data_IF_985941478748
#
_entry.id   IF_985941478748
#
_cell.length_a   1.000
_cell.length_b   1.000
_cell.length_c   1.000
_cell.angle_alpha   90.00
_cell.angle_beta   90.00
_cell.angle_gamma   90.00
#
_symmetry.space_group_name_H-M   'P 1'
#
loop_
_entity.id
_entity.type
_entity.pdbx_description
1 polymer ?
#
# COMPACT_ATOMS: atom_id res chain seq x y z
N UNK A 1 -2.34 9.34 -7.16
CA UNK A 1 -1.69 10.40 -7.08
C UNK A 1 -1.99 11.17 -7.89
N UNK A 2 -1.88 10.56 -9.54
CA UNK A 2 -2.35 11.00 -10.63
C UNK A 2 -3.52 11.96 -11.16
N UNK A 3 -4.54 11.49 -10.30
CA UNK A 3 -5.55 12.48 -10.30
C UNK A 3 -5.41 13.35 -9.26
N UNK A 4 -4.49 13.32 -8.15
CA UNK A 4 -4.17 14.59 -7.22
C UNK A 4 -3.68 15.54 -7.88
N UNK A 5 -2.66 15.27 -9.16
CA UNK A 5 -2.07 16.16 -10.21
C UNK A 5 -2.58 16.51 -11.35
N UNK A 6 -3.77 15.85 -11.53
CA UNK A 6 -4.63 16.68 -12.60
C UNK A 6 -4.16 15.71 -14.04
N UNK A 7 -3.48 14.49 -14.12
CA UNK A 7 -2.74 14.15 -15.45
C UNK A 7 -3.73 13.69 -15.93
N UNK A 8 -3.57 13.24 -17.40
CA UNK A 8 -4.45 12.69 -18.61
C UNK A 8 -3.61 11.16 -18.40
N UNK A 9 -4.31 9.87 -18.13
CA UNK A 9 -3.50 8.78 -17.96
C UNK A 9 -4.33 7.81 -18.32
N UNK A 10 -4.04 6.71 -19.34
CA UNK A 10 -4.96 5.55 -19.48
C UNK A 10 -4.46 4.68 -18.49
N UNK A 11 -5.08 3.33 -18.24
CA UNK A 11 -5.62 2.25 -17.05
C UNK A 11 -4.83 1.09 -18.50
N UNK A 12 -4.43 0.47 -17.63
CA UNK A 12 -4.06 -0.78 -18.50
C UNK A 12 -4.19 -2.09 -17.49
N UNK A 13 -5.21 -2.94 -17.60
CA UNK A 13 -5.47 -4.05 -16.73
C UNK A 13 -4.92 -5.26 -17.44
N UNK A 14 -3.96 -5.96 -16.42
CA UNK A 14 -3.28 -7.13 -16.10
C UNK A 14 -4.35 -7.93 -15.22
N UNK A 15 -4.89 -8.80 -15.64
CA UNK A 15 -5.47 -9.76 -15.17
C UNK A 15 -4.43 -11.19 -14.19
N UNK A 16 -4.32 -11.21 -13.13
CA UNK A 16 -3.60 -12.49 -12.45
C UNK A 16 -3.59 -13.80 -12.89
N UNK A 17 -3.03 -14.76 -12.98
CA UNK A 17 -3.16 -15.82 -13.39
C UNK A 17 -4.16 -16.39 -12.05
N UNK A 18 -5.33 -17.27 -11.86
CA UNK A 18 -6.39 -17.92 -11.15
C UNK A 18 -5.64 -18.84 -9.96
N UNK A 19 -4.72 -19.15 -10.87
CA UNK A 19 -4.12 -21.23 -9.85
C UNK A 19 -2.58 -20.28 -10.02
N UNK A 20 -1.87 -19.17 -10.26
CA UNK A 20 -0.48 -19.12 -9.90
C UNK A 20 -0.29 -17.94 -9.11
N UNK A 21 -1.55 -16.75 -9.43
CA UNK A 21 -1.38 -15.54 -8.66
C UNK A 21 -0.17 -14.94 -9.45
N UNK A 22 0.54 -15.42 -10.54
CA UNK A 22 1.20 -14.39 -11.36
C UNK A 22 0.80 -13.54 -12.47
N UNK A 23 1.12 -12.56 -12.33
CA UNK A 23 1.33 -11.80 -13.43
C UNK A 23 1.19 -12.36 -15.17
N UNK A 24 0.65 -12.20 -15.85
CA UNK A 24 0.10 -12.35 -17.05
C UNK A 24 1.91 -12.00 -17.76
N UNK A 25 2.33 -12.79 -19.34
CA UNK A 25 4.02 -12.58 -19.63
C UNK A 25 3.42 -11.05 -20.21
N UNK A 26 2.55 -10.67 -20.71
CA UNK A 26 2.32 -9.39 -21.28
C UNK A 26 2.62 -8.34 -20.49
N UNK A 27 2.71 -8.41 -19.03
CA UNK A 27 3.15 -7.44 -18.20
C UNK A 27 5.07 -7.52 -17.95
N UNK A 28 5.25 -8.43 -18.38
CA UNK A 28 6.76 -8.50 -18.61
C UNK A 28 7.62 -8.13 -19.81
N UNK A 29 6.78 -7.56 -20.84
CA UNK A 29 7.19 -7.00 -21.93
C UNK A 29 7.43 -5.64 -21.54
N UNK A 30 6.03 -4.45 -20.74
CA UNK A 30 6.26 -3.30 -19.95
C UNK A 30 7.56 -3.15 -19.34
N UNK A 31 7.74 -4.64 -18.33
CA UNK A 31 9.19 -4.27 -17.64
C UNK A 31 9.37 -5.91 -17.21
N UNK A 32 10.77 -6.24 -17.31
CA UNK A 32 10.88 -7.52 -17.01
C UNK A 32 10.79 -8.46 -15.40
N UNK A 33 10.29 -7.24 -13.99
CA UNK A 33 9.87 -7.87 -13.06
C UNK A 33 8.48 -8.53 -13.32
N UNK A 34 7.75 -7.91 -14.15
CA UNK A 34 6.28 -8.24 -14.60
C UNK A 34 5.53 -8.26 -13.39
N UNK A 35 5.89 -7.28 -12.38
CA UNK A 35 4.74 -6.62 -11.39
C UNK A 35 4.21 -5.61 -11.58
N UNK A 36 3.04 -4.99 -11.24
CA UNK A 36 2.27 -3.71 -10.82
C UNK A 36 2.53 -3.34 -9.82
N UNK A 37 2.32 -2.11 -9.23
CA UNK A 37 2.35 -0.71 -10.20
C UNK A 37 3.78 -0.39 -10.98
N UNK A 38 3.37 -0.05 -12.38
CA UNK A 38 4.42 0.23 -13.00
C UNK A 38 3.41 1.69 -14.02
N UNK A 39 4.35 2.52 -14.90
CA UNK A 39 4.29 2.89 -15.43
C UNK A 39 4.59 3.43 -16.35
N UNK A 40 4.31 4.08 -17.78
CA UNK A 40 4.78 4.72 -18.56
C UNK A 40 4.71 6.24 -19.27
N UNK A 41 5.59 6.54 -19.15
CA UNK A 41 6.11 7.99 -19.81
C UNK A 41 6.49 8.44 -20.73
N UNK A 42 6.06 8.44 -22.29
CA UNK A 42 6.75 8.15 -23.17
C UNK A 42 8.24 7.15 -23.49
N UNK A 43 9.30 7.60 -23.35
CA UNK A 43 10.11 6.31 -23.45
C UNK A 43 11.05 5.97 -22.09
N UNK A 44 10.13 6.57 -20.76
CA UNK A 44 10.51 6.54 -19.32
C UNK A 44 9.74 5.29 -18.88
N UNK A 45 9.90 4.16 -18.72
CA UNK A 45 9.22 2.93 -17.73
C UNK A 45 9.93 3.02 -16.46
N UNK A 46 8.74 3.45 -15.20
CA UNK A 46 9.33 2.88 -13.84
C UNK A 46 8.26 2.66 -13.24
N UNK A 47 8.80 1.47 -12.33
CA UNK A 47 7.86 0.73 -11.39
C UNK A 47 8.43 0.49 -10.26
N UNK A 48 7.96 0.07 -8.90
CA UNK A 48 7.69 0.24 -8.01
C UNK A 48 7.04 1.71 -7.21
N UNK A 49 6.27 1.55 -6.47
CA UNK A 49 5.20 2.44 -6.03
C UNK A 49 5.88 4.06 -5.44
N UNK A 50 7.12 3.91 -4.25
CA UNK A 50 8.16 4.69 -3.80
C UNK A 50 8.25 5.43 -5.52
N UNK A 51 9.03 4.75 -6.11
CA UNK A 51 10.22 5.62 -7.49
C UNK A 51 9.05 6.29 -8.27
N UNK A 52 7.56 5.48 -8.69
CA UNK A 52 6.53 6.08 -9.27
C UNK A 52 6.10 7.07 -8.55
N UNK A 53 5.62 7.57 -7.57
CA UNK A 53 5.22 8.56 -6.62
C UNK A 53 5.95 9.64 -6.95
N UNK A 54 8.08 9.29 -6.72
CA UNK A 54 8.73 10.73 -6.50
C UNK A 54 8.63 10.87 -8.29
N UNK A 55 9.16 10.52 -9.09
CA UNK A 55 8.61 10.49 -10.38
C UNK A 55 7.87 11.46 -10.87
N UNK A 56 6.88 11.09 -10.37
CA UNK A 56 5.61 12.46 -10.80
C UNK A 56 5.45 13.56 -9.98
N UNK A 57 5.71 13.32 -8.92
CA UNK A 57 6.02 14.60 -8.12
C UNK A 57 7.21 15.06 -8.36
N UNK A 58 8.19 14.58 -8.87
CA UNK A 58 9.10 15.52 -9.43
C UNK A 58 9.35 16.07 -10.64
N UNK A 59 8.30 15.27 -11.56
CA UNK A 59 8.57 15.75 -12.93
C UNK A 59 6.98 16.71 -13.33
N UNK A 60 5.68 16.17 -12.21
CA UNK A 60 4.30 17.06 -12.91
C UNK A 60 3.97 17.93 -11.17
N UNK A 61 4.40 17.43 -10.20
CA UNK A 61 4.17 18.36 -9.28
C UNK A 61 4.02 19.81 -9.33
N UNK A 62 3.47 20.07 -8.76
CA UNK A 62 3.19 21.38 -8.50
C UNK A 62 4.14 21.51 -6.71
N UNK A 63 4.04 22.97 -5.85
CA UNK A 63 5.14 23.48 -5.02
C UNK A 63 4.16 22.72 -3.96
N UNK A 64 2.60 22.45 -4.10
CA UNK A 64 2.00 22.07 -2.89
C UNK A 64 2.47 20.16 -2.66
N UNK A 65 2.95 20.26 -3.73
CA UNK A 65 3.55 18.69 -3.47
C UNK A 65 4.92 17.80 -3.45
N UNK A 66 5.47 18.80 -3.64
CA UNK A 66 7.05 19.21 -3.53
C UNK A 66 7.36 19.72 -2.24
N UNK A 67 8.05 18.84 -1.52
CA UNK A 67 8.97 18.88 -0.31
C UNK A 67 10.32 19.33 -0.75
N UNK A 68 10.91 20.52 -0.32
CA UNK A 68 11.94 20.58 -0.26
C UNK A 68 12.74 20.40 0.37
N UNK A 69 14.30 20.37 -0.21
CA UNK A 69 15.38 18.99 0.90
C UNK A 69 15.86 19.85 2.43
N UNK A 70 15.61 21.26 2.14
CA UNK A 70 15.53 22.29 3.27
C UNK A 70 14.37 22.22 4.35
N UNK A 71 13.20 21.89 3.91
CA UNK A 71 12.10 21.58 4.66
C UNK A 71 12.20 20.47 5.84
N UNK A 72 11.74 21.00 7.26
CA UNK A 72 11.73 19.92 8.02
C UNK A 72 10.97 18.61 7.68
N UNK A 73 9.81 18.90 7.10
CA UNK A 73 8.60 17.57 6.79
C UNK A 73 9.64 16.84 5.63
N UNK A 74 10.74 17.00 4.84
CA UNK A 74 11.49 15.89 4.02
C UNK A 74 11.85 14.94 4.44
N UNK A 75 12.09 14.68 5.79
CA UNK A 75 13.07 13.39 6.39
C UNK A 75 11.52 12.64 6.50
N UNK A 76 10.77 12.72 6.92
CA UNK A 76 9.47 12.77 7.34
C UNK A 76 8.55 12.18 6.30
N UNK A 77 8.73 13.00 4.84
CA UNK A 77 8.15 12.10 4.12
C UNK A 77 8.88 11.04 3.44
N UNK A 78 10.52 11.17 3.27
CA UNK A 78 11.12 9.56 2.85
C UNK A 78 10.96 8.54 4.17
N UNK A 79 11.11 8.73 5.17
CA UNK A 79 10.35 8.14 6.25
C UNK A 79 9.05 7.22 5.90
N UNK A 80 8.17 7.78 5.58
CA UNK A 80 7.20 7.15 5.71
C UNK A 80 6.94 6.34 4.25
N UNK A 81 7.83 6.75 3.03
CA UNK A 81 7.61 6.53 2.07
C UNK A 81 8.11 5.02 1.84
N UNK A 82 9.31 5.14 2.63
CA UNK A 82 10.04 3.44 2.86
C UNK A 82 9.51 3.35 3.75
N UNK A 83 8.88 3.29 4.87
CA UNK A 83 8.06 2.67 5.50
C UNK A 83 7.09 1.81 5.25
N UNK A 84 6.39 2.54 4.41
CA UNK A 84 5.16 1.47 4.03
C UNK A 84 5.82 0.76 3.16
N UNK A 85 6.55 0.58 2.49
CA UNK A 85 7.00 -0.98 1.47
C UNK A 85 8.42 -1.75 2.24
N UNK A 86 8.78 -1.05 3.08
CA UNK A 86 9.93 -1.48 4.08
C UNK A 86 9.55 -2.20 5.17
N UNK A 87 8.71 -1.90 5.51
CA UNK A 87 8.47 -2.12 7.01
C UNK A 87 6.98 -2.64 7.38
N UNK A 88 5.70 -1.83 6.59
CA UNK A 88 4.28 -2.55 6.91
C UNK A 88 3.93 -3.28 5.93
N UNK A 89 4.42 -2.93 4.65
CA UNK A 89 3.58 -4.35 3.73
C UNK A 89 4.46 -5.41 3.89
N UNK A 90 5.51 -5.86 4.13
CA UNK A 90 5.95 -6.98 4.74
C UNK A 90 5.30 -7.79 5.37
N UNK A 91 4.82 -7.41 6.33
CA UNK A 91 4.21 -7.85 7.48
C UNK A 91 2.52 -8.38 7.12
N UNK A 92 1.85 -7.38 6.36
CA UNK A 92 0.81 -7.58 6.45
C UNK A 92 1.02 -8.58 5.10
N UNK A 93 1.28 -9.09 4.14
CA UNK A 93 2.17 -9.91 3.18
C UNK A 93 1.91 -11.33 3.93
N UNK A 94 3.28 -11.22 4.86
CA UNK A 94 3.24 -11.96 5.36
C UNK A 94 2.14 -13.07 6.27
N UNK A 95 1.18 -12.27 6.99
CA UNK A 95 -0.42 -12.52 7.03
C UNK A 95 -1.15 -12.93 6.68
N UNK A 96 -0.79 -12.43 5.30
CA UNK A 96 -1.90 -12.67 4.22
C UNK A 96 -1.53 -14.31 3.74
N UNK A 97 -0.15 -14.60 3.54
CA UNK A 97 0.27 -15.87 2.97
C UNK A 97 -0.06 -16.40 4.14
N UNK A 98 0.41 -16.51 5.34
CA UNK A 98 0.01 -17.50 6.21
C UNK A 98 -1.48 -17.46 6.70
N UNK A 99 -2.35 -16.84 6.74
CA UNK A 99 -3.38 -17.24 6.94
C UNK A 99 -4.58 -18.06 5.91
N UNK A 100 -3.85 -18.12 4.25
CA UNK A 100 -3.89 -18.72 3.03
C UNK A 100 -3.69 -19.74 3.14
N UNK A 101 -2.44 -20.07 3.84
CA UNK A 101 -2.15 -22.13 4.13
C UNK A 101 -2.84 -22.88 4.21
N UNK A 102 -3.33 -22.62 5.50
CA UNK A 102 -4.44 -23.35 5.99
C UNK A 102 -5.68 -24.37 5.25
N UNK A 103 -6.30 -22.82 4.14
CA UNK A 103 -7.36 -22.85 3.48
C UNK A 103 -6.83 -23.26 2.00
N UNK A 104 -5.09 -23.67 1.51
CA UNK A 104 -5.15 -24.19 0.63
C UNK A 104 -5.91 -25.32 0.37
N UNK A 105 -5.90 -26.23 -0.93
CA UNK A 105 -6.14 -27.35 -1.20
C UNK A 105 -4.55 -28.50 -0.93
N UNK A 106 -5.24 -29.05 0.24
CA UNK A 106 -4.60 -30.27 0.94
C UNK A 106 -5.01 -31.58 1.06
N UNK A 107 -4.34 -32.42 1.91
CA UNK A 107 -4.85 -33.91 2.18
C UNK A 107 -5.57 -33.03 3.70
N UNK A 108 -7.00 -33.93 4.18
CA UNK A 108 -7.22 -33.28 4.95
C UNK A 108 -6.54 -33.53 6.61
N UNK A 109 -5.57 -34.52 6.53
CA UNK A 109 -4.71 -34.44 7.91
C UNK A 109 -3.61 -33.73 8.00
N UNK A 110 -2.99 -33.19 6.55
CA UNK A 110 -2.41 -32.11 6.75
C UNK A 110 -2.55 -30.79 7.30
N UNK A 111 -4.23 -30.50 7.43
CA UNK A 111 -4.65 -28.82 8.02
C UNK A 111 -4.71 -29.04 9.60
N UNK A 112 -4.40 -29.80 10.37
CA UNK A 112 -4.49 -29.37 11.88
C UNK A 112 -2.85 -28.52 11.74
N UNK A 113 -2.23 -29.77 10.78
CA UNK A 113 0.06 -29.25 11.38
C UNK A 113 -0.50 -28.16 10.66
N UNK A 114 -0.68 -27.82 9.54
CA UNK A 114 -0.74 -26.42 8.75
C UNK A 114 -1.52 -25.08 9.50
N UNK A 115 -2.06 -25.59 9.82
CA UNK A 115 -2.82 -24.58 10.98
C UNK A 115 -2.56 -24.33 12.32
N UNK A 116 -1.59 -25.16 12.96
CA UNK A 116 -0.63 -24.92 13.89
C UNK A 116 0.45 -24.15 13.86
N UNK A 117 1.39 -24.57 12.65
CA UNK A 117 2.18 -24.00 12.08
C UNK A 117 2.19 -22.62 11.79
N UNK A 118 0.76 -22.31 10.69
CA UNK A 118 0.89 -20.75 10.24
C UNK A 118 -0.10 -19.54 11.86
N UNK A 119 -0.68 -20.28 12.54
CA UNK A 119 -1.24 -19.77 13.74
C UNK A 119 -0.31 -19.46 14.94
N UNK A 120 0.90 -20.03 15.10
CA UNK A 120 2.55 -19.89 15.91
C UNK A 120 2.94 -18.70 15.35
N UNK A 121 2.98 -19.16 13.73
CA UNK A 121 3.82 -17.43 12.96
C UNK A 121 3.23 -16.55 13.03
N UNK A 122 2.00 -16.09 12.96
CA UNK A 122 1.30 -15.19 12.75
C UNK A 122 1.16 -14.50 14.66
N UNK A 123 0.96 -15.81 15.41
CA UNK A 123 0.51 -14.97 16.94
C UNK A 123 1.64 -14.82 17.40
N UNK A 124 3.22 -15.62 17.49
CA UNK A 124 4.69 -15.08 17.79
C UNK A 124 5.11 -14.05 17.19
N UNK A 125 5.03 -14.03 16.09
CA UNK A 125 5.98 -13.24 14.78
C UNK A 125 5.52 -11.82 14.11
N UNK A 126 4.07 -12.36 13.84
CA UNK A 126 3.64 -11.42 12.39
C UNK A 126 2.63 -10.38 13.01
N UNK A 127 2.06 -10.94 14.48
CA UNK A 127 1.15 -9.66 15.47
C UNK A 127 1.72 -9.09 15.97
N UNK A 128 2.40 -9.24 16.43
CA UNK A 128 3.13 -8.43 17.76
C UNK A 128 3.80 -7.27 17.22
N UNK A 129 4.61 -7.61 15.88
CA UNK A 129 5.29 -6.24 15.44
C UNK A 129 3.85 -5.92 14.49
N UNK A 130 3.07 -6.20 14.09
CA UNK A 130 2.09 -5.38 13.53
C UNK A 130 1.45 -4.88 14.64
N UNK A 131 1.17 -5.17 15.47
CA UNK A 131 0.66 -4.15 16.49
C UNK A 131 1.44 -3.10 16.89
N UNK A 132 2.69 -3.23 17.51
CA UNK A 132 3.88 -1.98 17.21
C UNK A 132 3.80 -1.07 16.30
N UNK A 133 3.66 -1.27 14.98
CA UNK A 133 3.77 -0.69 14.33
C UNK A 133 2.44 0.16 13.91
N UNK A 134 1.56 -0.34 14.04
CA UNK A 134 0.48 0.36 13.70
C UNK A 134 -0.07 1.34 15.15
N UNK A 135 0.69 0.75 16.12
CA UNK A 135 0.51 1.93 17.32
C UNK A 135 1.11 3.26 16.99
N UNK A 136 2.50 2.95 16.96
CA UNK A 136 3.76 3.79 15.63
C UNK A 136 2.39 4.98 15.27
N UNK A 137 1.93 4.55 14.22
CA UNK A 137 1.22 5.04 13.14
C UNK A 137 0.17 6.03 13.77
N UNK A 138 -0.72 5.13 14.80
CA UNK A 138 -1.70 5.77 15.52
C UNK A 138 -1.46 6.43 16.42
N UNK A 139 -0.45 6.45 16.96
CA UNK A 139 0.35 8.06 17.69
C UNK A 139 0.61 9.12 16.98
N UNK A 140 1.25 8.51 15.87
CA UNK A 140 1.90 9.52 14.74
C UNK A 140 0.38 10.76 14.38
N UNK A 141 -0.21 9.69 13.53
CA UNK A 141 -1.78 10.25 13.73
C UNK A 141 -2.72 11.16 14.57
N UNK A 142 -2.45 10.63 15.69
CA UNK A 142 -3.32 11.24 16.97
C UNK A 142 -2.73 12.67 16.87
N UNK A 143 -1.66 13.18 16.29
CA UNK A 143 -1.01 14.49 16.64
C UNK A 143 -0.99 15.39 15.45
N UNK A 144 -1.36 14.18 14.21
CA UNK A 144 -1.13 15.19 12.74
C UNK A 144 -2.35 14.88 12.31
N UNK A 145 -3.07 15.68 11.15
CA UNK A 145 -4.44 15.45 10.54
C UNK A 145 -3.71 14.44 8.84
N UNK A 146 -2.22 14.79 8.83
CA UNK A 146 -1.50 14.22 7.36
C UNK A 146 0.03 13.40 7.74
N UNK A 147 0.25 12.37 7.13
CA UNK A 147 1.70 11.90 7.73
C UNK A 147 3.28 13.02 8.02
N UNK A 148 3.16 14.07 7.11
CA UNK A 148 3.61 15.11 6.88
C UNK A 148 2.94 16.50 7.78
N UNK A 149 2.16 16.11 8.43
CA UNK A 149 1.51 18.01 8.96
C UNK A 149 0.24 18.45 8.66
N UNK A 150 -0.17 18.91 7.92
CA UNK A 150 -1.30 19.57 7.79
C UNK A 150 -1.97 19.40 6.46
N UNK A 151 -1.27 19.45 5.48
CA UNK A 151 -1.35 19.07 4.33
C UNK A 151 -1.23 17.85 4.05
N UNK A 152 -1.67 16.86 3.07
CA UNK A 152 -1.59 15.66 2.06
C UNK A 152 0.16 15.88 1.25
N UNK A 153 0.74 14.87 1.38
CA UNK A 153 1.73 14.64 0.55
C UNK A 153 2.09 13.49 0.15
N UNK A 154 3.35 13.13 -0.58
CA UNK A 154 3.45 12.03 -1.04
C UNK A 154 3.55 10.51 -0.34
N UNK A 155 3.97 10.86 1.13
CA UNK A 155 3.63 9.99 2.12
C UNK A 155 2.49 9.47 1.98
N UNK A 156 1.13 10.54 2.18
CA UNK A 156 0.02 9.90 2.30
C UNK A 156 -0.67 9.26 1.34
N UNK A 157 -0.24 9.20 0.55
CA UNK A 157 -0.49 8.40 -1.05
C UNK A 157 -0.27 7.51 -1.12
N UNK A 158 1.27 6.96 -0.43
CA UNK A 158 1.75 5.57 -0.35
C UNK A 158 1.44 4.91 1.37
N UNK A 159 0.92 5.34 1.99
CA UNK A 159 0.52 4.91 3.45
C UNK A 159 -1.01 4.09 3.09
N UNK A 160 -1.95 4.70 2.31
CA UNK A 160 -3.03 4.65 2.23
C UNK A 160 -3.17 3.02 1.86
N UNK A 161 -2.36 2.63 1.02
CA UNK A 161 -2.47 1.34 0.30
C UNK A 161 -2.21 -0.06 1.75
N UNK A 162 -1.23 0.25 1.98
CA UNK A 162 -1.03 -0.46 3.39
C UNK A 162 -2.33 -0.39 4.56
N UNK A 163 -2.39 0.50 4.68
CA UNK A 163 -2.79 0.90 6.53
C UNK A 163 -4.86 0.50 5.19
N UNK A 164 -5.01 0.27 4.35
CA UNK A 164 -6.25 -0.13 3.67
C UNK A 164 -6.39 -1.85 3.98
N UNK A 165 -5.11 -1.89 3.74
CA UNK A 165 -4.71 -3.59 3.56
C UNK A 165 -4.43 -4.17 4.86
N UNK A 166 -3.89 -3.32 5.67
CA UNK A 166 -4.33 -3.13 7.11
C UNK A 166 -6.05 -3.62 7.61
N UNK A 167 -6.60 -2.58 7.40
CA UNK A 167 -8.12 -2.60 7.46
C UNK A 167 -8.93 -4.25 7.56
N UNK A 168 -8.02 -4.49 5.89
CA UNK A 168 -8.56 -6.30 5.92
C UNK A 168 -8.36 -7.37 6.83
N UNK A 169 -7.03 -7.36 7.60
CA UNK A 169 -6.60 -7.83 8.65
C UNK A 169 -5.58 -7.76 9.78
N UNK A 170 -5.91 -6.77 10.06
CA UNK A 170 -5.81 -6.35 11.62
C UNK A 170 -7.39 -5.92 12.16
N UNK A 171 -7.23 -5.73 13.38
CA UNK A 171 -8.75 -5.34 14.10
C UNK A 171 -8.08 -3.44 14.08
N UNK A 172 -8.86 -2.84 13.46
CA UNK A 172 -8.55 -1.60 13.94
C UNK A 172 -9.01 -0.41 14.69
N UNK A 173 -10.51 -1.46 15.99
CA UNK A 173 -11.22 -0.49 16.39
C UNK A 173 -10.88 0.30 17.29
N UNK A 174 -9.88 0.07 17.92
CA UNK A 174 -8.83 0.84 18.78
C UNK A 174 -7.83 1.90 18.43
N UNK A 175 -8.08 2.18 16.82
CA UNK A 175 -7.30 2.89 16.27
C UNK A 175 -7.93 3.74 15.30
N UNK A 176 -8.29 5.21 15.97
CA UNK A 176 -9.54 6.24 15.95
C UNK A 176 -8.89 6.99 14.80
N UNK A 177 -7.59 7.46 15.07
CA UNK A 177 -6.61 8.36 14.19
C UNK A 177 -6.25 7.51 12.43
N UNK A 178 -5.79 6.43 12.94
CA UNK A 178 -5.82 5.68 11.44
C UNK A 178 -6.81 5.14 11.00
N UNK A 179 -8.37 5.09 11.54
CA UNK A 179 -9.92 5.52 10.62
C UNK A 179 -9.72 6.24 10.28
N UNK A 180 -9.79 7.82 10.94
CA UNK A 180 -10.09 9.28 10.49
C UNK A 180 -9.14 9.11 9.31
N UNK A 181 -7.63 9.07 9.22
CA UNK A 181 -7.01 9.02 8.20
C UNK A 181 -7.67 8.60 6.63
N UNK A 182 -7.93 7.01 7.02
CA UNK A 182 -8.56 6.23 5.70
C UNK A 182 -9.68 7.26 5.27
N UNK A 183 -10.57 7.35 6.32
CA UNK A 183 -11.85 8.03 5.77
C UNK A 183 -11.42 9.44 5.06
N UNK A 184 -10.37 10.19 5.46
CA UNK A 184 -10.12 11.15 4.85
C UNK A 184 -9.97 10.97 3.74
N UNK A 185 -9.13 9.88 3.56
CA UNK A 185 -8.66 9.85 2.00
C UNK A 185 -9.52 9.44 1.15
N UNK A 186 -10.70 8.62 1.55
CA UNK A 186 -11.69 8.42 0.68
C UNK A 186 -12.48 9.28 0.31
N UNK A 187 -12.33 10.19 1.00
CA UNK A 187 -13.59 11.44 1.30
C UNK A 187 -12.99 12.74 0.18
N UNK A 188 -11.70 12.18 -0.32
CA UNK A 188 -10.85 12.90 -1.32
C UNK A 188 -11.37 13.10 -2.81
N UNK A 189 -11.78 14.16 -3.72
CA UNK A 189 -12.15 14.24 -5.13
C UNK A 189 -10.84 13.07 -5.58
N UNK A 190 -10.09 13.31 -6.04
CA UNK A 190 -9.29 12.77 -6.57
C UNK A 190 -9.04 10.95 -6.09
N UNK A 191 -9.12 10.37 -5.02
CA UNK A 191 -9.30 9.18 -4.76
C UNK A 191 -11.08 8.84 -5.55
N UNK A 192 -11.76 9.43 -5.04
CA UNK A 192 -13.29 8.90 -5.68
C UNK A 192 -12.91 8.87 -7.45
N UNK A 193 -12.69 10.27 -8.07
CA UNK A 193 -12.25 9.36 -9.46
C UNK A 193 -11.37 8.31 -9.83
N UNK A 194 -10.40 8.45 -8.75
CA UNK A 194 -9.57 7.33 -9.25
C UNK A 194 -10.64 5.66 -8.95
N UNK A 195 -11.06 5.62 -7.81
CA UNK A 195 -12.12 5.01 -8.06
C UNK A 195 -13.26 4.65 -8.74
N UNK A 196 -14.03 5.51 -9.48
CA UNK A 196 -14.66 5.48 -10.87
C UNK A 196 -14.01 5.01 -12.05
N UNK A 197 -12.70 5.45 -11.80
CA UNK A 197 -11.91 5.08 -13.20
C UNK A 197 -11.42 3.61 -13.34
N UNK A 198 -10.68 2.78 -11.77
CA UNK A 198 -10.26 1.79 -11.79
C UNK A 198 -10.81 0.82 -10.89
N UNK A 199 -12.08 1.14 -10.70
CA UNK A 199 -13.02 -0.04 -9.73
C UNK A 199 -11.83 0.42 -7.97
N UNK A 200 -13.46 -0.09 -7.10
CA UNK A 200 -12.71 0.07 -5.75
C UNK A 200 -11.53 -1.10 -5.36
N UNK A 201 -10.60 -0.42 -4.83
CA UNK A 201 -9.76 -1.06 -4.13
C UNK A 201 -10.62 -2.76 -2.93
N UNK A 202 -9.88 -3.74 -3.52
CA UNK A 202 -10.64 -4.67 -3.05
C UNK A 202 -9.26 -5.78 -2.13
N UNK A 203 -8.66 -5.50 -1.45
CA UNK A 203 -8.06 -5.67 -0.37
C UNK A 203 -7.80 -7.18 -0.48
N UNK A 204 -7.02 -7.69 -0.86
CA UNK A 204 -6.93 -9.69 -0.70
C UNK A 204 -6.78 -10.32 1.17
N UNK A 205 -8.22 -10.79 1.59
CA UNK A 205 -8.35 -11.45 2.57
C UNK A 205 -7.76 -12.46 2.74
#
# INVERSE_FOLDING_TARGET
>A
LVEELGLDYEIRHYSRDSKTMLAPPELKQVHPLGKSPVITDGDITVPESGAIIEYLIQRYGNDSWKISADDPRWVQERYWLHYAEGSLMPLLVMKLIFSRIPKSPMPFIARPVAKGISGKVIGTFIDPQLETQLAVIEAHLGTHSWFTGDTPSAADIIMSFPLQAASARADLSQLPAIQRFLQQMEARPAYQRAVERAGPLTPMR
#
